data_IF_795654847741
#
_entry.id   IF_795654847741
#
_cell.length_a   1.000
_cell.length_b   1.000
_cell.length_c   1.000
_cell.angle_alpha   90.00
_cell.angle_beta   90.00
_cell.angle_gamma   90.00
#
_symmetry.space_group_name_H-M   'P 1'
#
loop_
_entity.id
_entity.type
_entity.pdbx_description
1 polymer ?
#
# COMPACT_ATOMS: atom_id res chain seq x y z
N UNK A 1 1.54 -37.28 -9.32
CA UNK A 1 2.77 -36.83 -9.55
C UNK A 1 2.19 -35.24 -9.33
N UNK A 2 2.60 -33.99 -8.28
CA UNK A 2 2.10 -33.10 -8.68
C UNK A 2 3.18 -31.97 -8.78
N UNK A 3 3.05 -31.07 -9.31
CA UNK A 3 4.41 -30.08 -10.23
C UNK A 3 3.79 -28.86 -9.08
N UNK A 4 4.47 -28.39 -8.33
CA UNK A 4 4.18 -26.79 -8.05
C UNK A 4 5.57 -25.81 -8.26
N UNK A 5 4.58 -24.53 -8.42
CA UNK A 5 6.00 -23.52 -8.59
C UNK A 5 6.42 -23.11 -7.42
N UNK A 6 7.18 -22.70 -7.39
CA UNK A 6 8.00 -21.75 -5.68
C UNK A 6 7.66 -20.21 -6.09
N UNK A 7 7.26 -20.03 -4.80
CA UNK A 7 6.87 -18.56 -4.52
C UNK A 7 8.25 -17.83 -4.51
N UNK A 8 8.51 -16.47 -4.59
CA UNK A 8 9.28 -15.80 -4.55
C UNK A 8 9.23 -14.17 -4.90
N UNK A 9 9.52 -13.18 -4.28
CA UNK A 9 9.37 -12.02 -4.40
C UNK A 9 10.29 -11.34 -5.88
N UNK A 10 10.40 -12.04 -6.32
CA UNK A 10 11.23 -11.45 -7.74
C UNK A 10 10.60 -11.60 -8.57
N UNK A 11 10.55 -10.13 -9.50
CA UNK A 11 10.00 -9.70 -10.60
C UNK A 11 10.43 -10.09 -11.32
N UNK A 12 10.81 -11.30 -12.00
CA UNK A 12 11.37 -12.11 -13.44
C UNK A 12 10.40 -12.44 -14.55
N UNK A 13 9.28 -12.02 -13.81
CA UNK A 13 8.19 -12.30 -15.43
C UNK A 13 7.98 -13.68 -15.35
N UNK A 14 7.40 -14.75 -16.29
CA UNK A 14 7.01 -16.08 -16.89
C UNK A 14 8.19 -16.86 -17.02
N UNK A 15 8.66 -17.52 -15.54
CA UNK A 15 9.58 -18.89 -15.83
C UNK A 15 8.93 -20.19 -16.70
N UNK A 16 9.94 -21.01 -17.60
CA UNK A 16 9.47 -22.15 -18.24
C UNK A 16 10.29 -22.90 -18.02
N UNK A 17 10.46 -24.31 -17.01
CA UNK A 17 10.76 -25.20 -16.43
C UNK A 17 10.39 -26.20 -17.58
N UNK A 18 11.78 -27.17 -17.85
CA UNK A 18 11.31 -28.47 -18.61
C UNK A 18 11.58 -29.52 -17.67
N UNK A 19 10.52 -30.81 -18.00
CA UNK A 19 10.77 -31.86 -17.16
C UNK A 19 10.66 -32.83 -18.07
N UNK A 20 11.70 -33.29 -17.91
CA UNK A 20 12.39 -34.33 -18.95
C UNK A 20 11.95 -36.07 -18.15
N UNK A 21 11.35 -36.55 -19.03
CA UNK A 21 10.86 -38.11 -18.42
C UNK A 21 12.02 -39.00 -19.80
N UNK A 22 12.75 -39.90 -18.82
CA UNK A 22 13.54 -41.21 -19.48
C UNK A 22 13.34 -42.24 -19.47
N UNK A 23 13.93 -43.23 -20.07
CA UNK A 23 14.10 -44.99 -19.39
C UNK A 23 15.35 -44.71 -18.99
N UNK A 24 15.11 -45.51 -17.96
CA UNK A 24 16.91 -46.41 -17.71
C UNK A 24 17.15 -47.67 -17.98
N UNK A 25 17.58 -47.32 -19.21
CA UNK A 25 18.53 -48.35 -19.85
C UNK A 25 18.39 -49.39 -19.34
N UNK A 26 19.70 -49.98 -18.84
CA UNK A 26 20.43 -50.62 -17.46
C UNK A 26 19.85 -51.08 -16.73
N UNK A 27 18.55 -50.69 -16.38
CA UNK A 27 17.44 -51.46 -15.43
C UNK A 27 16.19 -51.75 -16.28
N UNK A 28 16.17 -51.46 -17.46
CA UNK A 28 14.79 -51.67 -17.99
C UNK A 28 15.15 -52.91 -19.40
N UNK A 29 14.21 -52.99 -20.33
CA UNK A 29 14.22 -53.73 -21.32
C UNK A 29 14.89 -53.00 -22.59
N UNK A 30 15.89 -54.17 -23.18
CA UNK A 30 16.97 -53.78 -24.55
C UNK A 30 15.81 -53.18 -25.47
N UNK A 31 14.81 -53.83 -25.91
CA UNK A 31 14.09 -53.59 -27.06
C UNK A 31 13.70 -51.54 -26.86
N UNK A 32 13.48 -50.80 -25.89
CA UNK A 32 13.48 -49.94 -25.19
C UNK A 32 14.50 -48.59 -25.05
N UNK A 33 15.73 -49.34 -25.81
CA UNK A 33 16.94 -48.47 -25.51
C UNK A 33 17.02 -47.29 -26.93
N UNK A 34 16.38 -47.70 -28.01
CA UNK A 34 16.53 -46.14 -28.65
C UNK A 34 15.24 -45.54 -28.69
N UNK A 35 14.27 -45.54 -27.67
CA UNK A 35 13.42 -44.73 -27.30
C UNK A 35 13.54 -43.19 -26.50
N UNK A 36 13.63 -42.11 -27.44
CA UNK A 36 13.69 -41.27 -27.19
C UNK A 36 13.40 -40.40 -26.01
N UNK A 37 13.98 -39.69 -25.16
CA UNK A 37 13.16 -39.03 -23.85
C UNK A 37 12.24 -38.03 -24.38
N UNK A 38 11.18 -38.02 -23.20
CA UNK A 38 10.47 -37.01 -24.05
C UNK A 38 9.85 -35.71 -22.46
N UNK A 39 9.66 -34.68 -23.26
CA UNK A 39 9.61 -33.55 -22.27
C UNK A 39 8.22 -33.04 -22.65
N UNK A 40 7.81 -32.15 -20.72
CA UNK A 40 6.81 -31.26 -20.58
C UNK A 40 7.09 -30.29 -20.48
N UNK A 41 6.96 -28.88 -20.64
CA UNK A 41 7.08 -27.46 -20.25
C UNK A 41 6.05 -27.46 -18.83
N UNK A 42 6.75 -26.94 -17.73
CA UNK A 42 6.14 -25.87 -17.01
C UNK A 42 5.81 -24.85 -17.28
N UNK A 43 4.83 -24.11 -16.99
CA UNK A 43 5.21 -22.22 -16.71
C UNK A 43 4.75 -22.26 -15.19
N UNK A 44 5.82 -21.25 -14.91
CA UNK A 44 5.25 -20.23 -13.94
C UNK A 44 5.26 -18.44 -13.83
N UNK A 45 3.96 -18.20 -13.65
CA UNK A 45 3.68 -17.12 -13.76
C UNK A 45 3.89 -16.15 -12.67
N UNK A 46 4.32 -15.19 -12.85
CA UNK A 46 5.34 -13.93 -11.82
C UNK A 46 3.57 -13.35 -11.47
N UNK A 47 3.16 -13.10 -10.02
CA UNK A 47 2.33 -12.48 -9.75
C UNK A 47 3.19 -11.30 -8.46
N UNK A 48 3.97 -10.98 -8.75
CA UNK A 48 4.55 -9.81 -7.94
C UNK A 48 4.33 -8.43 -8.75
N UNK A 49 4.57 -7.55 -8.04
CA UNK A 49 3.78 -6.08 -8.34
C UNK A 49 4.74 -4.81 -7.46
N UNK A 50 5.82 -4.22 -9.49
CA UNK A 50 6.66 -3.13 -8.90
C UNK A 50 5.61 -2.43 -8.22
N UNK A 51 6.17 -1.41 -7.09
CA UNK A 51 5.78 -0.80 -6.20
C UNK A 51 7.04 -0.13 -5.53
N UNK A 52 6.80 0.71 -4.50
CA UNK A 52 7.48 1.15 -3.76
C UNK A 52 6.68 2.14 -2.31
N UNK A 53 6.58 1.76 -1.11
CA UNK A 53 5.85 2.34 0.20
C UNK A 53 6.79 2.91 0.82
N UNK A 54 6.45 4.85 0.98
CA UNK A 54 6.68 5.44 1.93
C UNK A 54 6.30 5.81 3.21
N UNK A 55 6.69 5.51 4.41
CA UNK A 55 6.29 5.81 6.02
C UNK A 55 7.05 6.58 6.57
N UNK A 56 6.18 7.62 7.00
CA UNK A 56 6.42 8.68 7.99
C UNK A 56 6.00 8.24 9.46
N UNK A 57 6.98 8.64 9.55
CA UNK A 57 7.78 7.27 11.46
C UNK A 57 6.33 8.10 12.43
N UNK A 58 6.10 9.34 12.08
CA UNK A 58 5.45 10.50 13.28
C UNK A 58 3.83 10.51 12.30
N UNK A 59 3.18 10.11 11.25
CA UNK A 59 2.54 10.14 10.26
C UNK A 59 2.31 11.71 9.47
N UNK A 60 3.41 12.67 9.90
CA UNK A 60 3.24 13.80 8.77
C UNK A 60 5.30 13.62 9.11
N UNK A 61 5.09 14.57 8.06
CA UNK A 61 6.72 15.43 8.19
C UNK A 61 6.60 16.62 8.48
N UNK A 62 7.21 17.46 9.77
CA UNK A 62 7.26 19.06 10.09
C UNK A 62 8.86 18.68 10.17
N UNK A 63 9.36 20.15 8.85
CA UNK A 63 10.63 20.80 9.64
C UNK A 63 10.05 22.25 9.87
N UNK A 64 11.00 23.26 10.67
CA UNK A 64 10.75 24.73 11.15
C UNK A 64 11.94 25.35 10.44
N UNK A 65 11.86 26.63 10.29
CA UNK A 65 13.02 27.55 9.27
C UNK A 65 13.97 27.55 10.11
N UNK A 66 14.40 27.17 11.63
CA UNK A 66 15.41 26.85 12.66
C UNK A 66 16.83 25.90 12.15
N UNK A 67 16.30 25.10 10.68
CA UNK A 67 17.09 24.43 10.35
C UNK A 67 16.79 23.02 10.48
N UNK A 68 15.24 22.51 11.58
CA UNK A 68 15.38 21.35 12.11
C UNK A 68 15.27 20.01 11.06
N UNK A 69 14.94 18.98 11.37
CA UNK A 69 15.16 17.98 10.23
C UNK A 69 14.34 16.70 10.63
N UNK A 70 13.36 16.09 9.93
CA UNK A 70 12.42 14.97 9.40
C UNK A 70 12.94 14.11 8.43
N UNK A 71 12.38 12.73 9.24
CA UNK A 71 12.79 11.92 8.49
C UNK A 71 11.38 10.89 7.89
N UNK A 72 11.33 10.80 6.67
CA UNK A 72 10.53 9.06 6.34
C UNK A 72 11.32 8.05 5.54
N UNK A 73 10.93 6.81 5.55
CA UNK A 73 11.51 5.65 4.79
C UNK A 73 10.82 5.09 3.55
N UNK A 74 11.57 5.37 3.02
CA UNK A 74 11.09 4.10 1.56
C UNK A 74 11.29 2.64 1.59
N UNK A 75 10.82 1.96 1.07
CA UNK A 75 11.17 0.70 0.66
C UNK A 75 10.53 0.20 -0.66
N UNK A 76 10.52 -0.88 -1.46
CA UNK A 76 10.31 -1.60 -2.92
C UNK A 76 9.50 -2.82 -1.73
N UNK A 77 8.13 -2.91 -2.90
CA UNK A 77 7.53 -3.83 -2.32
C UNK A 77 7.31 -5.16 -3.32
N UNK A 78 8.35 -5.46 -4.14
CA UNK A 78 8.87 -6.25 -4.61
C UNK A 78 10.85 -6.46 -4.71
N UNK A 79 11.31 -7.64 -5.27
CA UNK A 79 12.97 -7.64 -5.51
C UNK A 79 13.12 -7.69 -7.25
N UNK A 80 13.95 -6.23 -7.04
CA UNK A 80 14.27 -6.11 -8.70
C UNK A 80 15.35 -6.71 -9.29
N UNK A 81 15.13 -6.96 -10.29
CA UNK A 81 16.39 -7.76 -11.25
C UNK A 81 17.23 -7.22 -11.39
N UNK A 82 17.16 -5.56 -11.33
CA UNK A 82 18.51 -4.51 -11.40
C UNK A 82 18.22 -3.34 -9.98
N UNK A 83 19.39 -2.51 -10.00
CA UNK A 83 19.05 -1.59 -9.30
C UNK A 83 18.08 -0.72 -9.76
N UNK A 84 17.08 0.25 -8.58
CA UNK A 84 16.35 0.98 -8.53
C UNK A 84 16.77 2.06 -7.96
N UNK A 85 16.48 3.41 -8.92
CA UNK A 85 16.67 4.74 -8.19
C UNK A 85 15.48 5.59 -8.38
N UNK A 86 15.75 5.94 -6.67
CA UNK A 86 14.03 6.75 -6.73
C UNK A 86 15.03 8.43 -6.04
N UNK A 87 14.52 9.30 -6.71
CA UNK A 87 14.81 10.84 -7.04
C UNK A 87 13.99 11.54 -5.80
N UNK A 88 14.00 12.04 -5.07
CA UNK A 88 12.95 12.89 -4.31
C UNK A 88 13.71 14.21 -4.21
N UNK A 89 12.48 15.07 -4.78
CA UNK A 89 12.63 16.84 -4.74
C UNK A 89 11.40 17.45 -3.77
N UNK A 90 11.67 18.49 -3.47
CA UNK A 90 11.11 19.39 -2.88
C UNK A 90 10.52 20.19 -3.70
N UNK A 91 9.22 20.80 -4.46
CA UNK A 91 8.53 21.62 -4.92
C UNK A 91 8.81 23.08 -4.29
N UNK A 92 9.84 23.67 -3.39
CA UNK A 92 10.36 24.51 -2.56
C UNK A 92 11.33 24.57 -1.86
N UNK A 93 12.42 24.62 -2.42
CA UNK A 93 14.32 24.14 -2.19
C UNK A 93 14.40 25.60 -1.06
N UNK A 94 13.20 26.66 -0.90
CA UNK A 94 13.64 28.14 -0.24
C UNK A 94 12.84 27.25 1.23
N UNK A 95 12.51 26.79 1.46
CA UNK A 95 11.65 25.94 2.62
C UNK A 95 11.95 24.77 3.01
N UNK A 96 12.08 23.65 2.26
CA UNK A 96 12.95 22.61 2.34
C UNK A 96 13.54 21.95 1.53
N UNK A 97 14.57 21.36 2.38
CA UNK A 97 15.62 20.70 0.96
C UNK A 97 15.10 18.98 1.89
N UNK A 98 15.40 18.35 0.79
CA UNK A 98 15.16 16.69 1.03
C UNK A 98 16.78 15.76 0.60
N UNK A 99 16.80 14.63 0.87
CA UNK A 99 18.04 13.81 0.35
C UNK A 99 17.37 13.56 -0.84
N UNK A 100 18.42 13.73 -1.71
CA UNK A 100 18.68 13.92 -3.27
C UNK A 100 17.76 12.19 -3.91
N UNK A 101 18.77 11.36 -3.59
CA UNK A 101 18.62 9.75 -4.05
C UNK A 101 18.41 8.70 -3.39
N UNK A 102 17.28 8.05 -3.17
CA UNK A 102 17.53 6.23 -2.81
C UNK A 102 17.96 5.46 -4.14
N UNK A 103 18.69 4.28 -3.37
CA UNK A 103 19.17 3.40 -4.48
C UNK A 103 19.17 2.38 -3.52
N UNK A 104 18.30 1.63 -5.02
CA UNK A 104 17.64 -0.15 -4.11
C UNK A 104 18.45 -0.84 -4.74
N UNK A 105 19.00 -2.08 -4.39
CA UNK A 105 19.66 -3.31 -5.37
C UNK A 105 18.74 -4.42 -4.89
N UNK A 106 19.13 -6.02 -5.45
CA UNK A 106 18.28 -6.72 -5.35
C UNK A 106 18.77 -7.82 -4.33
N UNK A 107 20.09 -6.99 -3.13
CA UNK A 107 20.41 -7.24 -1.88
C UNK A 107 19.82 -6.32 -0.76
N UNK A 108 18.94 -5.04 -0.98
CA UNK A 108 18.54 -4.37 -0.68
C UNK A 108 17.32 -3.94 -0.66
N UNK A 109 16.34 -4.81 -1.21
CA UNK A 109 15.20 -3.70 -1.81
C UNK A 109 14.20 -3.26 -0.24
N UNK A 110 13.91 -4.77 0.29
CA UNK A 110 13.13 -4.66 1.66
C UNK A 110 13.92 -4.25 2.88
N UNK A 111 15.04 -3.69 2.75
CA UNK A 111 15.18 -2.84 3.64
C UNK A 111 15.12 -1.28 3.64
N UNK A 112 14.17 -0.84 4.78
CA UNK A 112 13.58 0.51 4.08
C UNK A 112 15.13 1.65 4.45
N UNK A 113 15.18 2.97 3.41
CA UNK A 113 16.26 3.22 3.31
C UNK A 113 15.69 4.95 3.85
N UNK A 114 16.28 5.45 4.59
CA UNK A 114 15.75 6.59 5.33
C UNK A 114 15.74 7.80 4.32
N UNK A 115 14.75 8.62 4.28
CA UNK A 115 15.24 10.05 3.27
C UNK A 115 14.44 11.15 4.41
N UNK A 116 15.66 12.43 4.74
CA UNK A 116 15.88 13.66 5.75
C UNK A 116 15.37 14.76 4.33
N UNK A 117 13.91 15.08 5.64
CA UNK A 117 13.74 17.11 5.32
C UNK A 117 14.37 17.55 6.09
N UNK A 118 14.65 19.28 5.32
CA UNK A 118 15.54 19.58 6.57
C UNK A 118 15.00 21.14 6.15
N UNK A 119 14.66 22.08 7.22
CA UNK A 119 13.79 23.28 7.01
C UNK A 119 14.99 24.10 6.69
N UNK A 120 14.94 25.07 5.53
CA UNK A 120 15.47 26.45 5.16
C UNK A 120 15.37 27.33 6.16
N UNK A 121 16.22 28.02 6.45
CA UNK A 121 16.16 29.30 7.54
C UNK A 121 16.08 30.43 5.58
N UNK A 122 15.21 31.10 5.34
CA UNK A 122 14.86 32.51 4.63
C UNK A 122 15.04 33.84 5.45
N UNK A 123 14.71 34.84 5.21
CA UNK A 123 14.35 36.37 5.71
C UNK A 123 13.70 36.78 5.78
N UNK A 124 12.10 35.70 5.02
CA UNK A 124 11.02 36.09 4.95
C UNK A 124 9.94 35.51 5.58
N UNK A 125 9.34 35.71 6.56
CA UNK A 125 8.58 35.64 7.79
C UNK A 125 6.98 35.35 6.33
N UNK A 126 6.56 33.92 6.17
CA UNK A 126 5.82 33.40 4.94
C UNK A 126 4.56 32.91 5.96
N UNK A 127 4.83 31.94 7.07
CA UNK A 127 4.20 31.53 7.96
C UNK A 127 3.90 30.03 7.94
N UNK A 128 3.57 28.91 8.76
CA UNK A 128 3.70 27.68 8.73
C UNK A 128 2.92 26.96 8.07
N UNK A 129 3.70 26.52 6.78
CA UNK A 129 2.98 25.52 5.65
C UNK A 129 2.84 24.43 5.91
N UNK A 130 1.99 24.21 7.18
CA UNK A 130 1.58 22.50 7.34
C UNK A 130 0.89 21.72 6.14
N UNK A 131 1.84 21.00 5.51
CA UNK A 131 1.17 20.28 4.43
C UNK A 131 0.30 18.54 5.31
N UNK A 132 -0.66 18.73 5.24
CA UNK A 132 -1.68 17.34 5.97
C UNK A 132 -1.22 16.33 5.14
N UNK A 133 -1.24 15.12 6.05
CA UNK A 133 -0.86 13.72 5.87
C UNK A 133 -2.12 13.36 4.72
N UNK A 134 -1.68 12.22 3.76
CA UNK A 134 -3.21 11.57 3.58
C UNK A 134 -4.04 11.25 4.28
N UNK A 135 -3.52 10.75 5.99
CA UNK A 135 -4.14 9.92 6.88
C UNK A 135 -4.83 11.46 7.35
N UNK A 136 -4.20 12.12 8.21
CA UNK A 136 -4.75 13.47 7.85
C UNK A 136 -6.03 13.99 6.91
N UNK A 137 -5.86 13.86 5.55
CA UNK A 137 -6.55 14.01 5.11
C UNK A 137 -7.91 13.68 4.72
N UNK A 138 -7.83 11.81 4.81
CA UNK A 138 -8.67 11.07 4.75
C UNK A 138 -9.41 11.10 6.27
N UNK A 139 -8.87 11.23 7.62
CA UNK A 139 -9.51 11.89 8.72
C UNK A 139 -10.48 13.33 8.67
N UNK A 140 -9.81 14.49 7.94
CA UNK A 140 -10.81 15.47 7.88
C UNK A 140 -11.73 15.10 6.98
N UNK A 141 -11.68 14.28 5.58
CA UNK A 141 -13.12 13.96 4.53
C UNK A 141 -13.68 13.03 5.31
N UNK A 142 -13.52 11.88 6.41
CA UNK A 142 -14.51 11.17 7.13
C UNK A 142 -15.19 12.19 8.05
N UNK A 143 -14.78 12.91 8.47
CA UNK A 143 -14.85 13.84 9.07
C UNK A 143 -15.96 15.00 8.73
N UNK A 144 -15.49 15.63 7.49
CA UNK A 144 -16.40 16.05 6.74
C UNK A 144 -17.62 15.67 6.30
N UNK A 145 -17.31 14.81 5.85
CA UNK A 145 -18.91 13.71 6.04
C UNK A 145 -19.51 13.39 6.81
N UNK A 146 -18.80 13.19 8.22
CA UNK A 146 -19.97 13.05 9.22
C UNK A 146 -20.66 14.36 9.71
N UNK A 147 -20.05 15.56 9.74
CA UNK A 147 -20.17 17.16 9.64
C UNK A 147 -21.56 17.09 8.59
N UNK A 148 -21.56 16.75 7.62
CA UNK A 148 -22.54 16.93 6.93
C UNK A 148 -23.66 16.30 6.65
N UNK A 149 -23.29 14.87 7.20
CA UNK A 149 -24.52 14.00 7.60
C UNK A 149 -25.23 14.25 9.12
N UNK A 150 -24.78 15.48 9.98
CA UNK A 150 -25.37 15.85 11.24
C UNK A 150 -25.57 17.31 11.00
N UNK A 151 -25.47 18.17 10.01
CA UNK A 151 -25.80 19.23 9.89
C UNK A 151 -27.14 19.69 9.08
N UNK A 152 -27.48 18.71 8.40
CA UNK A 152 -28.66 18.60 7.32
C UNK A 152 -29.90 19.11 7.89
N UNK A 153 -31.16 20.01 7.48
CA UNK A 153 -32.27 19.99 8.20
C UNK A 153 -33.08 18.30 8.58
N UNK A 154 -34.00 19.01 8.96
CA UNK A 154 -34.54 17.43 9.62
C UNK A 154 -35.70 16.43 8.68
N UNK A 155 -35.57 16.58 7.25
CA UNK A 155 -36.36 15.81 6.81
C UNK A 155 -35.58 14.50 6.39
N UNK A 156 -34.44 14.00 6.71
CA UNK A 156 -33.42 13.58 6.70
C UNK A 156 -32.87 12.48 7.43
N UNK A 157 -33.39 12.63 8.84
CA UNK A 157 -32.72 11.63 10.00
C UNK A 157 -33.77 10.53 10.02
N UNK A 158 -34.12 9.95 9.02
CA UNK A 158 -34.78 8.67 8.69
C UNK A 158 -34.36 7.45 8.84
N UNK A 159 -34.31 6.95 10.08
CA UNK A 159 -34.43 5.32 11.10
C UNK A 159 -33.35 4.72 9.92
N UNK A 160 -31.73 4.79 11.24
CA UNK A 160 -30.79 4.29 11.18
C UNK A 160 -30.64 3.08 12.09
N UNK A 161 -30.85 1.50 10.79
CA UNK A 161 -31.53 0.53 11.18
C UNK A 161 -30.40 -0.23 11.12
N UNK A 162 -29.74 -0.45 12.51
CA UNK A 162 -29.19 -2.25 12.57
C UNK A 162 -29.77 -3.12 12.16
N UNK A 163 -28.71 -3.70 10.66
CA UNK A 163 -29.50 -4.50 10.19
C UNK A 163 -29.20 -5.87 10.74
N UNK A 164 -29.73 -7.01 11.38
CA UNK A 164 -29.85 -7.95 12.32
C UNK A 164 -28.40 -8.77 11.86
N UNK A 165 -28.35 -9.20 9.97
CA UNK A 165 -27.14 -9.49 9.71
C UNK A 165 -26.14 -8.75 9.02
N UNK A 166 -26.14 -7.70 9.40
CA UNK A 166 -24.83 -7.04 8.94
C UNK A 166 -24.03 -6.27 9.96
N UNK A 167 -22.68 -6.23 9.93
CA UNK A 167 -21.78 -5.61 10.42
C UNK A 167 -21.34 -4.26 10.17
N UNK A 168 -22.11 -3.19 9.26
CA UNK A 168 -21.99 -2.14 9.02
C UNK A 168 -23.76 -1.47 9.21
N UNK A 169 -23.30 -0.21 9.47
CA UNK A 169 -24.90 0.67 9.64
C UNK A 169 -24.96 0.68 8.40
N UNK A 170 -26.77 1.07 7.59
CA UNK A 170 -27.12 1.29 6.56
C UNK A 170 -28.03 2.85 6.90
N UNK A 171 -27.70 3.78 5.92
CA UNK A 171 -28.16 5.63 5.64
C UNK A 171 -29.38 5.09 4.93
N UNK A 172 -30.97 5.38 5.09
CA UNK A 172 -32.01 5.25 4.36
C UNK A 172 -31.84 6.64 3.62
N UNK A 173 -31.28 6.82 1.84
CA UNK A 173 -31.30 7.62 1.12
C UNK A 173 -32.77 7.52 0.15
N UNK A 174 -32.77 8.84 -0.98
CA UNK A 174 -34.32 8.91 -1.18
C UNK A 174 -34.01 7.92 -2.72
N UNK A 175 -32.60 6.32 -2.64
CA UNK A 175 -32.76 6.07 -4.02
C UNK A 175 -32.29 4.56 -3.41
N UNK A 176 -33.01 4.03 -2.27
CA UNK A 176 -32.92 3.49 -1.05
C UNK A 176 -31.89 3.51 0.12
N UNK A 177 -31.42 1.69 0.62
CA UNK A 177 -30.38 1.81 1.62
C UNK A 177 -29.06 2.16 1.06
N UNK A 178 -28.15 2.43 1.74
CA UNK A 178 -26.94 2.60 0.84
C UNK A 178 -25.65 2.05 1.96
N UNK A 179 -25.21 1.23 2.03
CA UNK A 179 -24.52 1.00 2.70
C UNK A 179 -22.97 1.70 3.02
N UNK A 180 -22.81 2.04 4.55
CA UNK A 180 -21.09 2.67 4.63
C UNK A 180 -20.13 1.78 4.96
N UNK A 181 -19.09 2.77 4.60
CA UNK A 181 -17.59 2.12 4.33
C UNK A 181 -17.40 1.58 6.25
N UNK A 182 -16.73 0.45 6.06
CA UNK A 182 -16.34 -0.47 7.93
C UNK A 182 -15.89 1.17 8.15
N UNK A 183 -14.81 2.00 7.93
CA UNK A 183 -14.30 2.86 8.71
C UNK A 183 -15.77 4.14 9.06
N UNK A 184 -16.67 4.17 8.80
CA UNK A 184 -17.65 5.51 8.46
C UNK A 184 -18.72 4.92 9.57
N UNK A 185 -18.96 3.57 9.53
CA UNK A 185 -20.05 3.08 10.26
C UNK A 185 -19.50 2.81 11.48
N UNK A 186 -17.77 2.45 11.88
CA UNK A 186 -17.49 1.80 13.37
C UNK A 186 -17.30 3.51 14.15
N UNK A 187 -16.98 4.54 13.22
CA UNK A 187 -16.67 6.25 13.96
C UNK A 187 -18.15 6.49 14.28
N UNK A 188 -19.07 6.24 13.87
CA UNK A 188 -20.67 6.99 13.88
C UNK A 188 -21.16 5.86 14.76
N UNK A 189 -20.72 4.75 14.93
CA UNK A 189 -21.29 3.77 15.83
C UNK A 189 -20.75 4.06 17.26
N UNK A 190 -19.53 4.76 17.54
CA UNK A 190 -18.65 5.35 18.53
C UNK A 190 -19.63 6.90 18.77
N UNK A 191 -19.72 7.26 18.30
CA UNK A 191 -19.70 8.24 18.06
C UNK A 191 -21.82 8.19 19.04
N UNK A 192 -22.58 7.39 18.77
CA UNK A 192 -23.81 7.27 19.13
C UNK A 192 -23.77 6.78 20.11
N UNK A 193 -22.74 5.50 20.41
CA UNK A 193 -23.10 5.47 22.19
C UNK A 193 -22.59 6.62 22.96
N UNK A 194 -21.05 7.34 22.48
CA UNK A 194 -21.47 8.18 23.34
C UNK A 194 -22.20 9.73 24.46
N UNK A 195 -23.51 9.53 23.11
CA UNK A 195 -24.16 10.20 23.36
C UNK A 195 -25.35 9.62 24.30
N UNK A 196 -25.02 8.66 24.92
CA UNK A 196 -26.23 7.35 25.30
C UNK A 196 -25.85 7.64 27.07
N UNK A 197 -24.38 8.02 27.26
CA UNK A 197 -23.80 7.87 28.63
C UNK A 197 -23.74 8.93 29.39
N UNK A 198 -24.63 10.19 28.99
CA UNK A 198 -24.78 11.43 29.23
C UNK A 198 -26.21 11.58 30.17
#
# INVERSE_FOLDING_TARGET
MTVTGVDDDIIDGTINSTITVTIVDAASDDDFDAVADQTVTASTTDDDVAGFTIDQLDGSIEVDESGDTDTFTVVLDAQPTSDVVITITSSDTGEATVTSTLTFTPANWDTPQVATITGVDDDIIDGSKLQPSLSQLMMQTQMMILMLLLTRPFPYQRLMMMSPDSRFLKLKGPQGLMNLEPLTSLLLFLMLNQHQMS
#
